data_IF_703720520993
#
_entry.id   IF_703720520993
#
_cell.length_a   1.000
_cell.length_b   1.000
_cell.length_c   1.000
_cell.angle_alpha   90.00
_cell.angle_beta   90.00
_cell.angle_gamma   90.00
#
_symmetry.space_group_name_H-M   'P 1'
#
loop_
_entity.id
_entity.type
_entity.pdbx_description
1 polymer ?
#
# COMPACT_ATOMS: atom_id res chain seq x y z
N UNK A 1 -2.87 3.33 -12.28
CA UNK A 1 -3.70 3.18 -11.02
C UNK A 1 -4.59 1.75 -10.56
N UNK A 2 -4.94 1.44 -11.63
CA UNK A 2 -5.65 -0.12 -10.82
C UNK A 2 -4.94 -0.91 -10.58
N UNK A 3 -3.90 -1.60 -11.40
CA UNK A 3 -2.56 -1.96 -11.30
C UNK A 3 -1.82 -2.23 -10.31
N UNK A 4 -1.84 -1.10 -9.84
CA UNK A 4 -1.14 -0.91 -8.34
C UNK A 4 -1.67 -1.09 -7.10
N UNK A 5 -2.68 -0.84 -7.74
CA UNK A 5 -4.39 -1.40 -6.58
C UNK A 5 -4.23 -2.48 -6.13
N UNK A 6 -4.62 -3.19 -7.72
CA UNK A 6 -5.21 -4.97 -7.51
C UNK A 6 -3.96 -5.55 -7.19
N UNK A 7 -2.31 -5.23 -6.85
CA UNK A 7 -1.54 -5.19 -6.26
C UNK A 7 -1.53 -5.30 -5.25
N UNK A 8 -1.21 -3.87 -4.20
CA UNK A 8 -1.56 -3.95 -3.26
C UNK A 8 -2.98 -4.44 -2.19
N UNK A 9 -3.90 -4.89 -2.78
CA UNK A 9 -4.71 -5.75 -1.94
C UNK A 9 -4.78 -7.01 -2.60
N UNK A 10 -4.21 -7.64 -3.49
CA UNK A 10 -4.10 -8.56 -3.57
C UNK A 10 -2.47 -9.40 -2.58
N UNK A 11 -1.42 -8.43 -2.53
CA UNK A 11 -0.08 -8.83 -1.31
C UNK A 11 -0.83 -8.69 0.02
N UNK A 12 -1.69 -8.30 0.21
CA UNK A 12 -2.54 -7.90 1.76
C UNK A 12 -3.59 -9.67 2.00
N UNK A 13 -4.51 -9.39 1.23
CA UNK A 13 -4.63 -10.73 1.27
C UNK A 13 -4.15 -12.09 1.43
N UNK A 14 -3.10 -12.29 0.09
CA UNK A 14 -2.47 -13.66 0.11
C UNK A 14 -1.56 -13.41 1.38
N UNK A 15 -0.96 -12.65 1.77
CA UNK A 15 -0.18 -12.37 3.05
C UNK A 15 -0.35 -12.94 4.21
N UNK A 16 -1.80 -12.11 4.45
CA UNK A 16 -2.27 -12.39 5.65
C UNK A 16 -3.42 -13.65 5.80
N UNK A 17 -3.72 -14.94 4.61
CA UNK A 17 -3.96 -15.85 4.54
C UNK A 17 -2.58 -16.61 4.94
N UNK A 18 -1.61 -16.38 4.41
CA UNK A 18 -0.93 -17.05 4.43
C UNK A 18 -0.11 -17.34 5.99
N UNK A 19 -0.10 -16.45 6.37
CA UNK A 19 0.19 -16.17 8.01
C UNK A 19 -0.78 -16.87 9.01
N UNK A 20 -2.12 -17.05 8.24
CA UNK A 20 -2.90 -17.45 9.00
C UNK A 20 -2.54 -18.94 9.00
N UNK A 21 -3.03 -19.57 7.94
CA UNK A 21 -2.63 -21.00 7.58
C UNK A 21 -1.33 -20.97 7.84
N UNK A 22 -0.17 -20.40 8.02
CA UNK A 22 1.13 -21.34 8.47
C UNK A 22 0.83 -21.58 10.04
N UNK A 23 0.72 -20.42 10.84
CA UNK A 23 0.10 -20.52 12.17
C UNK A 23 -0.90 -21.94 12.80
N UNK A 24 -1.89 -22.38 11.70
CA UNK A 24 -2.76 -23.38 12.25
C UNK A 24 -2.02 -24.58 11.71
N UNK A 25 -1.11 -24.41 10.67
CA UNK A 25 -0.70 -25.90 10.31
C UNK A 25 0.75 -26.27 11.00
N UNK A 26 1.62 -25.05 12.03
CA UNK A 26 2.40 -25.16 12.36
C UNK A 26 2.18 -26.10 14.19
N UNK A 27 3.25 -27.09 14.22
CA UNK A 27 2.64 -27.72 15.67
C UNK A 27 3.29 -26.51 16.58
N UNK A 28 4.25 -25.74 16.15
CA UNK A 28 4.84 -24.55 17.01
C UNK A 28 3.79 -22.92 16.61
N UNK A 29 2.73 -23.56 16.09
CA UNK A 29 2.41 -22.07 15.53
C UNK A 29 3.05 -21.05 15.38
N UNK A 30 2.64 -19.86 15.91
CA UNK A 30 3.37 -18.79 16.13
C UNK A 30 4.33 -18.59 16.01
N UNK A 31 5.15 -19.38 16.49
CA UNK A 31 7.02 -19.81 16.67
C UNK A 31 7.42 -20.85 15.53
N UNK A 32 6.27 -21.33 14.99
CA UNK A 32 7.30 -21.86 13.39
C UNK A 32 8.13 -21.48 12.69
N UNK A 33 8.99 -21.74 11.83
CA UNK A 33 9.91 -21.22 11.00
C UNK A 33 9.02 -20.39 9.80
N UNK A 34 8.44 -21.05 9.41
CA UNK A 34 7.33 -20.19 7.94
C UNK A 34 6.65 -19.34 8.49
N UNK A 35 6.25 -19.26 9.82
CA UNK A 35 5.27 -18.06 10.44
C UNK A 35 6.31 -16.85 10.81
N UNK A 36 7.40 -17.52 11.37
CA UNK A 36 7.96 -16.15 11.26
C UNK A 36 8.75 -15.31 10.21
N UNK A 37 9.22 -16.12 9.11
CA UNK A 37 9.77 -15.89 8.12
C UNK A 37 8.80 -14.97 7.34
N UNK A 38 7.17 -15.48 6.82
CA UNK A 38 6.32 -14.38 6.83
C UNK A 38 5.93 -13.34 7.12
N UNK A 39 5.98 -13.33 8.48
CA UNK A 39 5.74 -11.83 9.45
C UNK A 39 6.97 -10.89 9.36
N UNK A 40 8.24 -11.47 9.29
CA UNK A 40 9.24 -10.44 8.82
C UNK A 40 9.39 -10.13 7.37
N UNK A 41 8.84 -10.71 6.69
CA UNK A 41 8.91 -10.26 5.20
C UNK A 41 7.18 -9.14 5.64
N UNK A 42 6.60 -9.33 6.19
CA UNK A 42 5.47 -8.64 6.60
C UNK A 42 5.51 -7.25 6.86
N UNK A 43 6.59 -7.56 8.35
CA UNK A 43 7.04 -6.15 8.73
C UNK A 43 7.95 -5.52 8.07
N UNK A 44 8.63 -6.14 7.35
CA UNK A 44 9.87 -5.25 6.54
C UNK A 44 9.08 -4.68 5.74
N UNK A 45 8.63 -5.17 4.26
CA UNK A 45 7.08 -4.25 3.78
C UNK A 45 6.45 -3.48 4.24
N UNK A 46 6.00 -3.10 5.56
CA UNK A 46 5.04 -2.17 6.28
C UNK A 46 6.13 -1.28 6.28
N UNK A 47 7.40 -1.17 6.98
CA UNK A 47 8.80 -0.44 7.36
C UNK A 47 8.83 0.37 6.22
N UNK A 48 9.21 -0.70 5.15
CA UNK A 48 9.48 -0.07 3.65
C UNK A 48 8.58 0.55 3.08
N UNK A 49 7.62 0.79 3.11
CA UNK A 49 6.70 1.75 2.94
C UNK A 49 5.97 2.74 3.96
N UNK A 50 6.10 2.43 4.94
CA UNK A 50 6.10 3.64 5.82
C UNK A 50 7.32 4.74 5.98
N UNK A 51 8.37 3.97 5.43
CA UNK A 51 9.45 4.90 5.55
C UNK A 51 9.58 5.64 3.66
N UNK A 52 9.36 4.94 3.23
CA UNK A 52 9.13 4.93 1.40
C UNK A 52 7.82 6.61 1.54
N UNK A 53 6.57 6.68 2.39
CA UNK A 53 5.85 7.11 2.26
C UNK A 53 6.07 8.23 2.96
N UNK A 54 7.27 8.19 3.69
CA UNK A 54 7.27 9.52 4.56
C UNK A 54 8.82 10.28 3.75
N UNK A 55 9.19 9.90 3.32
CA UNK A 55 10.50 9.99 2.04
C UNK A 55 9.92 10.76 1.05
N UNK A 56 8.83 10.65 0.40
CA UNK A 56 7.43 10.98 -0.60
C UNK A 56 7.16 12.44 0.08
N UNK A 57 6.50 12.18 1.28
CA UNK A 57 5.72 13.13 1.42
C UNK A 57 6.67 14.54 2.24
N UNK A 58 7.46 14.54 2.44
CA UNK A 58 9.01 15.43 3.07
C UNK A 58 9.37 15.86 1.23
N UNK A 59 9.89 15.27 0.61
CA UNK A 59 10.26 15.83 -1.02
C UNK A 59 8.75 16.30 -1.83
N UNK A 60 7.53 15.86 -1.64
CA UNK A 60 6.63 16.71 -2.32
C UNK A 60 6.35 17.75 -1.39
N UNK A 61 6.89 18.32 0.09
CA UNK A 61 6.69 19.62 0.50
C UNK A 61 7.52 20.41 0.48
N UNK A 62 8.92 19.58 0.08
CA UNK A 62 9.68 20.70 0.22
C UNK A 62 9.22 21.38 -1.82
N UNK A 63 8.85 19.93 -2.84
CA UNK A 63 8.64 20.89 -3.83
C UNK A 63 7.23 22.18 -3.90
N UNK A 64 6.33 21.46 -3.23
CA UNK A 64 5.45 22.93 -2.47
C UNK A 64 6.10 24.18 -2.31
N UNK A 65 6.74 23.96 -1.42
CA UNK A 65 7.64 24.90 -1.10
C UNK A 65 8.51 25.91 -1.84
N UNK A 66 9.14 25.48 -3.06
CA UNK A 66 9.63 25.89 -3.86
C UNK A 66 8.43 26.73 -4.45
N UNK A 67 7.80 26.09 -5.28
CA UNK A 67 6.63 26.31 -6.13
C UNK A 67 6.37 28.01 -5.88
N UNK A 68 5.77 27.95 -4.11
CA UNK A 68 5.46 28.72 -3.67
C UNK A 68 6.26 30.03 -3.42
N UNK A 69 7.71 29.54 -3.25
CA UNK A 69 8.33 30.74 -3.09
C UNK A 69 8.55 31.34 -4.90
N UNK A 70 8.51 30.47 -5.59
CA UNK A 70 8.79 30.95 -7.07
C UNK A 70 7.40 32.06 -7.52
N UNK A 71 6.32 31.77 -7.13
CA UNK A 71 4.83 32.19 -7.00
C UNK A 71 4.76 33.54 -6.49
N UNK A 72 5.88 33.71 -5.14
CA UNK A 72 5.65 34.81 -4.86
C UNK A 72 6.98 35.77 -4.91
N UNK A 73 7.96 35.01 -6.17
CA UNK A 73 9.19 36.28 -6.29
C UNK A 73 8.59 36.78 -8.11
N UNK A 74 7.51 36.01 -8.64
CA UNK A 74 7.04 36.34 -9.70
C UNK A 74 6.14 37.51 -9.56
N UNK A 75 5.08 37.22 -8.09
CA UNK A 75 3.84 38.48 -8.31
C UNK A 75 5.22 39.66 -7.64
N UNK A 76 6.31 39.84 -7.12
CA UNK A 76 7.10 41.29 -6.67
C UNK A 76 7.41 41.59 -7.94
N UNK A 77 7.60 40.65 -8.97
CA UNK A 77 8.00 41.21 -10.44
C UNK A 77 7.29 41.88 -11.33
N UNK A 78 5.95 42.00 -10.58
CA UNK A 78 4.75 42.30 -11.23
C UNK A 78 4.61 41.26 -12.64
N UNK A 79 5.06 40.42 -12.48
CA UNK A 79 4.45 39.12 -13.88
C UNK A 79 3.01 38.73 -13.55
N UNK A 80 2.44 39.13 -14.65
CA UNK A 80 0.71 38.41 -14.14
C UNK A 80 1.20 36.97 -14.65
N UNK A 81 0.23 36.47 -13.64
CA UNK A 81 0.43 34.83 -13.39
C UNK A 81 -0.78 34.37 -15.07
N UNK A 82 0.24 33.97 -15.99
CA UNK A 82 -0.52 33.17 -17.22
C UNK A 82 -1.75 31.94 -16.07
N UNK A 83 -2.57 32.03 -17.73
CA UNK A 83 -4.00 31.12 -17.42
C UNK A 83 -3.44 29.56 -16.88
N UNK A 84 -1.88 29.14 -18.08
CA UNK A 84 -1.60 27.85 -17.75
C UNK A 84 -1.03 27.40 -16.05
N UNK A 85 -1.47 26.31 -15.64
CA UNK A 85 -0.57 25.62 -14.78
C UNK A 85 1.24 26.26 -15.08
N UNK A 86 1.51 26.74 -13.67
CA UNK A 86 2.89 27.10 -13.92
C UNK A 86 4.11 25.88 -14.54
N UNK A 87 4.96 26.00 -14.83
CA UNK A 87 5.89 24.87 -15.28
C UNK A 87 6.03 24.26 -14.37
N UNK A 88 6.33 25.13 -13.08
CA UNK A 88 6.69 24.48 -11.90
C UNK A 88 5.81 23.49 -11.29
N UNK A 89 4.70 23.46 -11.34
CA UNK A 89 3.53 22.64 -10.92
C UNK A 89 3.41 21.65 -12.10
N UNK A 90 3.54 21.72 -13.07
CA UNK A 90 3.70 20.44 -14.34
C UNK A 90 5.17 19.80 -13.57
N UNK A 91 6.29 20.14 -13.54
CA UNK A 91 7.62 19.30 -13.05
C UNK A 91 6.87 18.70 -11.34
N UNK A 92 6.20 19.26 -10.73
CA UNK A 92 6.03 18.27 -9.27
C UNK A 92 5.26 17.87 -9.51
N UNK A 93 4.17 17.99 -10.78
CA UNK A 93 2.79 16.74 -10.50
C UNK A 93 3.20 15.38 -10.37
N UNK A 94 4.30 14.44 -11.13
CA UNK A 94 4.30 13.20 -10.55
C UNK A 94 5.20 12.85 -9.30
N UNK A 95 6.31 14.01 -8.91
CA UNK A 95 5.93 13.54 -6.92
C UNK A 95 4.62 13.45 -6.15
N UNK A 96 3.63 14.20 -6.52
CA UNK A 96 2.81 14.55 -5.85
C UNK A 96 1.46 13.35 -5.91
N UNK A 97 1.54 13.27 -7.38
CA UNK A 97 1.14 12.05 -7.46
C UNK A 97 1.22 10.22 -6.86
N UNK A 98 2.35 10.38 -6.99
CA UNK A 98 3.60 9.29 -6.33
C UNK A 98 3.29 9.44 -4.62
N UNK A 99 3.15 10.49 -3.85
CA UNK A 99 2.84 10.95 -2.85
C UNK A 99 1.98 10.24 -2.50
N UNK A 100 0.55 11.13 -3.07
CA UNK A 100 -0.72 10.39 -2.97
C UNK A 100 -1.07 8.87 -3.09
N UNK A 101 -0.30 8.59 -4.02
CA UNK A 101 -0.26 7.09 -4.15
C UNK A 101 0.28 6.45 -3.28
N UNK A 102 1.46 6.50 -2.50
CA UNK A 102 1.99 6.18 -1.21
C UNK A 102 1.07 6.41 -0.17
N UNK A 103 0.69 6.97 0.03
CA UNK A 103 -0.59 7.54 1.13
C UNK A 103 -1.77 6.70 1.49
N UNK A 104 -2.40 6.48 0.31
CA UNK A 104 -3.62 5.81 -0.15
C UNK A 104 -3.50 4.43 -0.18
N UNK A 105 -2.29 3.71 -0.91
CA UNK A 105 -1.98 2.55 -0.43
C UNK A 105 -1.77 2.06 1.03
N UNK A 106 -1.09 2.99 1.23
CA UNK A 106 -0.59 2.52 3.03
C UNK A 106 -2.14 2.61 3.61
N UNK A 107 -3.09 3.75 3.27
CA UNK A 107 -4.11 3.32 4.12
C UNK A 107 -5.09 2.16 4.01
N UNK A 108 -5.29 1.88 2.44
CA UNK A 108 -5.82 0.48 1.99
C UNK A 108 -4.93 -0.68 2.83
N UNK A 109 -3.48 -0.71 2.51
CA UNK A 109 -2.95 -1.56 3.44
C UNK A 109 -3.75 -2.28 4.97
N UNK A 110 -3.46 -1.12 5.31
CA UNK A 110 -3.88 -1.05 7.00
C UNK A 110 -5.28 -1.21 7.40
N UNK A 111 -5.91 -0.50 6.30
CA UNK A 111 -7.54 -1.36 6.32
C UNK A 111 -7.72 -2.38 6.39
N UNK A 112 -7.02 -3.02 4.99
CA UNK A 112 -7.44 -4.37 4.61
C UNK A 112 -6.72 -5.39 6.05
N UNK A 113 -5.43 -4.20 6.44
CA UNK A 113 -5.01 -5.73 7.73
C UNK A 113 -5.67 -6.05 8.57
N UNK A 114 -6.19 -4.91 9.61
CA UNK A 114 -6.93 -4.65 10.16
C UNK A 114 -8.22 -6.02 9.88
N UNK A 115 -9.54 -5.53 9.06
CA UNK A 115 -10.71 -6.30 8.45
C UNK A 115 -10.32 -7.70 8.11
N UNK A 116 -8.97 -7.82 7.37
CA UNK A 116 -8.54 -9.56 7.48
C UNK A 116 -8.23 -9.99 8.60
N UNK A 117 -7.62 -9.52 9.12
CA UNK A 117 -7.15 -10.02 10.73
C UNK A 117 -8.44 -10.50 11.41
N UNK A 118 -9.60 -9.48 11.49
CA UNK A 118 -11.29 -9.45 12.11
C UNK A 118 -11.69 -11.00 11.47
N UNK A 119 -11.69 -10.72 10.51
CA UNK A 119 -12.01 -12.09 9.54
C UNK A 119 -11.54 -13.92 10.09
N UNK A 120 -10.34 -13.58 9.67
CA UNK A 120 -9.75 -15.05 10.19
C UNK A 120 -9.21 -14.91 11.95
N UNK A 121 -9.95 -13.82 12.62
CA UNK A 121 -10.09 -14.15 14.02
C UNK A 121 -11.26 -14.49 14.68
N UNK A 122 -12.56 -14.29 13.79
CA UNK A 122 -13.53 -14.41 14.28
C UNK A 122 -13.89 -15.74 15.01
N UNK A 123 -14.01 -15.77 16.49
CA UNK A 123 -14.56 -16.84 17.28
C UNK A 123 -15.92 -17.43 17.25
N UNK A 124 -16.64 -16.14 16.45
CA UNK A 124 -17.95 -16.43 16.20
C UNK A 124 -18.26 -17.92 15.42
N UNK A 125 -17.41 -18.35 14.52
CA UNK A 125 -17.50 -19.41 14.13
C UNK A 125 -16.26 -20.58 13.87
N UNK A 126 -16.38 -21.70 13.66
CA UNK A 126 -15.62 -22.83 13.88
C UNK A 126 -13.74 -22.65 13.33
N UNK A 127 -13.04 -23.15 13.75
CA UNK A 127 -11.82 -23.19 13.05
C UNK A 127 -11.68 -23.92 11.57
N UNK A 128 -12.55 -24.59 11.06
CA UNK A 128 -12.55 -24.75 9.85
C UNK A 128 -12.70 -23.82 8.88
N UNK A 129 -14.36 -23.35 9.28
CA UNK A 129 -14.90 -22.27 8.41
C UNK A 129 -13.33 -21.14 8.31
N UNK A 130 -12.92 -20.81 9.76
CA UNK A 130 -11.94 -19.63 9.76
C UNK A 130 -10.54 -20.38 8.98
N UNK A 131 -10.03 -21.19 8.90
CA UNK A 131 -9.23 -22.30 7.84
C UNK A 131 -9.92 -21.77 6.28
N UNK A 132 -11.02 -22.11 6.07
CA UNK A 132 -11.78 -21.85 4.44
C UNK A 132 -11.72 -20.21 4.14
N UNK A 133 -12.02 -19.49 5.21
CA UNK A 133 -11.61 -17.85 4.76
C UNK A 133 -9.97 -17.65 4.36
N UNK A 134 -9.25 -18.26 5.17
CA UNK A 134 -8.09 -17.68 4.69
C UNK A 134 -7.55 -18.80 3.01
N UNK A 135 -8.08 -19.36 2.86
CA UNK A 135 -7.93 -20.25 1.55
C UNK A 135 -8.39 -19.33 0.15
N UNK A 136 -9.71 -19.01 1.07
CA UNK A 136 -10.58 -17.94 0.22
C UNK A 136 -9.66 -16.45 -0.57
N UNK A 137 -9.40 -16.12 1.13
CA UNK A 137 -8.36 -15.35 0.87
C UNK A 137 -7.06 -14.86 0.23
N UNK A 138 -6.52 -16.62 0.48
CA UNK A 138 -4.98 -16.69 -0.84
C UNK A 138 -5.38 -16.58 -2.19
N UNK A 139 -6.20 -17.19 -2.29
CA UNK A 139 -6.98 -17.41 -3.79
C UNK A 139 -7.10 -16.13 -4.40
N UNK A 140 -8.09 -15.28 -3.63
CA UNK A 140 -8.64 -14.23 -4.34
C UNK A 140 -7.16 -12.99 -4.52
N UNK A 141 -6.16 -13.03 -3.35
CA UNK A 141 -5.44 -12.52 -3.46
C UNK A 141 -4.39 -12.69 -4.89
N UNK A 142 -4.20 -14.58 -5.36
CA UNK A 142 -3.48 -15.08 -6.35
C UNK A 142 -4.48 -14.40 -7.69
N UNK A 143 -5.80 -14.58 -7.49
CA UNK A 143 -5.71 -13.94 -8.67
C UNK A 143 -6.36 -12.35 -9.19
N UNK A 144 -6.13 -11.41 -7.97
CA UNK A 144 -5.62 -10.03 -8.39
C UNK A 144 -4.14 -9.99 -8.97
N UNK A 145 -3.23 -10.81 -8.12
CA UNK A 145 -1.94 -10.58 -9.01
C UNK A 145 -2.15 -11.12 -10.55
N UNK A 146 -2.60 -12.23 -10.42
CA UNK A 146 -2.84 -13.21 -12.18
C UNK A 146 -3.52 -11.80 -13.37
N UNK A 147 -4.72 -11.60 -12.45
CA UNK A 147 -5.51 -10.55 -13.06
C UNK A 147 -4.30 -9.63 -14.05
N UNK A 148 -3.22 -8.98 -12.89
CA UNK A 148 -2.20 -7.77 -13.62
C UNK A 148 -1.90 -8.33 -15.05
N UNK A 149 -0.98 -9.74 -14.42
CA UNK A 149 -0.30 -10.45 -15.33
C UNK A 149 -0.31 -10.00 -16.93
N UNK A 150 -2.02 -11.10 -16.79
CA UNK A 150 -2.61 -10.87 -17.87
C UNK A 150 -3.20 -10.00 -19.07
N UNK A 151 -2.84 -8.73 -17.88
CA UNK A 151 -3.58 -7.69 -18.79
C UNK A 151 -2.41 -6.67 -19.29
N UNK A 152 -1.11 -7.41 -19.32
CA UNK A 152 0.24 -6.95 -20.24
C UNK A 152 0.27 -7.84 -21.74
N UNK A 153 0.04 -6.90 -22.42
CA UNK A 153 0.37 -7.91 -23.87
C UNK A 153 1.97 -8.70 -23.95
#
# INVERSE_FOLDING_TARGET
SVERFLLEIGWVYQNLALSHLARSGSSLGALGLQSLLLRLRRRGRETSQQANTAKLAVQSFLELRKIVKEADEMAKEGTEPEAELPSSISGALPTFMETFWSITAHDIASTLDQVVGRVLGDTSVDAAARLHRAEGLRELGEAFVAAVGAARP
#
